data_IF_314872487050
#
_entry.id   IF_314872487050
#
_cell.length_a   1.000
_cell.length_b   1.000
_cell.length_c   1.000
_cell.angle_alpha   90.00
_cell.angle_beta   90.00
_cell.angle_gamma   90.00
#
_symmetry.space_group_name_H-M   'P 1'
#
loop_
_entity.id
_entity.type
_entity.pdbx_description
1 polymer ?
#
# COMPACT_ATOMS: atom_id res chain seq x y z
N UNK A 1 -15.62 42.50 40.59
CA UNK A 1 -15.34 42.31 39.06
C UNK A 1 -14.85 41.23 38.88
N UNK A 2 -15.79 40.13 38.30
CA UNK A 2 -15.25 38.97 37.82
C UNK A 2 -14.58 38.76 36.46
N UNK A 3 -13.27 38.99 36.29
CA UNK A 3 -12.52 38.83 34.89
C UNK A 3 -13.71 38.11 33.84
N UNK A 4 -14.54 38.20 32.54
CA UNK A 4 -15.09 37.50 31.56
C UNK A 4 -13.39 37.18 31.02
N UNK A 5 -12.67 35.76 31.32
CA UNK A 5 -11.46 35.41 30.27
C UNK A 5 -12.36 35.56 28.69
N UNK A 6 -12.10 35.88 28.06
CA UNK A 6 -11.75 35.78 26.55
C UNK A 6 -11.99 34.97 25.58
N UNK A 7 -13.30 34.27 25.08
CA UNK A 7 -13.11 33.13 24.66
C UNK A 7 -11.94 32.95 23.60
N UNK A 8 -11.35 34.23 23.03
CA UNK A 8 -9.99 34.16 22.41
C UNK A 8 -8.91 33.52 22.98
N UNK A 9 -8.54 33.33 24.27
CA UNK A 9 -7.64 32.92 25.50
C UNK A 9 -7.80 31.12 25.02
N UNK A 10 -9.06 30.94 25.32
CA UNK A 10 -9.61 29.59 25.63
C UNK A 10 -9.45 28.63 24.61
N UNK A 11 -9.49 29.22 23.25
CA UNK A 11 -9.20 28.96 21.70
C UNK A 11 -7.84 28.67 21.59
N UNK A 12 -6.78 29.71 22.23
CA UNK A 12 -5.53 29.48 21.51
C UNK A 12 -4.39 28.92 22.46
N UNK A 13 -4.54 28.45 24.05
CA UNK A 13 -4.12 27.38 24.95
C UNK A 13 -4.87 26.06 24.99
N UNK A 14 -6.06 25.87 23.80
CA UNK A 14 -6.50 24.62 23.19
C UNK A 14 -5.59 23.97 22.32
N UNK A 15 -5.67 25.03 21.47
CA UNK A 15 -4.92 24.77 20.28
C UNK A 15 -3.65 24.40 20.81
N UNK A 16 -2.61 25.03 21.58
CA UNK A 16 -1.56 25.00 21.55
C UNK A 16 -1.57 23.94 22.96
N UNK A 17 -2.22 23.41 23.51
CA UNK A 17 -2.59 21.76 24.48
C UNK A 17 -2.43 20.43 23.15
N UNK A 18 -2.94 21.09 21.89
CA UNK A 18 -2.87 20.03 20.76
C UNK A 18 -2.07 20.33 20.36
N UNK A 19 -1.41 21.43 19.71
CA UNK A 19 0.16 21.16 19.13
C UNK A 19 0.91 20.35 19.83
N UNK A 20 0.72 20.51 21.52
CA UNK A 20 2.13 19.63 22.31
C UNK A 20 1.55 18.59 22.14
N UNK A 21 0.05 17.80 22.34
CA UNK A 21 0.19 16.77 22.40
C UNK A 21 0.42 15.67 21.27
N UNK A 22 -0.20 16.74 20.00
CA UNK A 22 0.21 16.41 18.39
C UNK A 22 1.35 16.37 18.39
N UNK A 23 2.01 17.10 18.57
CA UNK A 23 3.94 17.31 18.58
C UNK A 23 4.87 16.11 19.26
N UNK A 24 3.99 15.86 20.31
CA UNK A 24 4.28 14.78 21.46
C UNK A 24 4.32 13.08 20.39
N UNK A 25 3.36 13.24 19.69
CA UNK A 25 2.72 11.79 18.97
C UNK A 25 3.57 12.05 17.75
N UNK A 26 4.03 13.27 16.95
CA UNK A 26 4.89 13.53 15.86
C UNK A 26 6.38 13.25 16.33
N UNK A 27 6.82 13.25 17.13
CA UNK A 27 7.91 13.02 17.28
C UNK A 27 8.67 11.49 17.54
N UNK A 28 7.18 10.61 17.52
CA UNK A 28 6.95 9.01 17.40
C UNK A 28 7.10 8.59 16.03
N UNK A 29 6.56 9.80 14.92
CA UNK A 29 6.68 9.07 13.43
C UNK A 29 8.28 9.14 12.82
N UNK A 30 8.81 7.76 12.72
CA UNK A 30 9.89 7.79 12.43
C UNK A 30 10.44 8.54 11.06
N UNK A 31 11.90 8.23 11.24
CA UNK A 31 12.05 8.91 10.05
C UNK A 31 11.31 9.10 8.60
N UNK A 32 11.69 9.72 7.94
CA UNK A 32 11.17 9.23 6.54
C UNK A 32 11.29 8.37 5.54
N UNK A 33 12.18 7.58 5.61
CA UNK A 33 12.98 6.56 5.67
C UNK A 33 12.38 5.36 5.90
N UNK A 34 12.02 5.44 7.32
CA UNK A 34 11.23 4.31 7.82
C UNK A 34 9.71 4.01 7.36
N UNK A 35 9.26 5.07 7.41
CA UNK A 35 7.49 5.08 7.30
C UNK A 35 7.28 4.62 5.98
N UNK A 36 8.32 4.90 5.12
CA UNK A 36 7.86 4.07 3.26
C UNK A 36 8.67 1.99 3.48
N UNK A 37 9.63 2.13 4.35
CA UNK A 37 9.34 0.98 4.49
C UNK A 37 8.39 -0.44 5.12
N UNK A 38 7.76 0.33 6.10
CA UNK A 38 6.49 -0.36 7.07
C UNK A 38 5.32 -0.18 5.57
N UNK A 39 5.11 0.76 5.27
CA UNK A 39 3.86 0.73 4.07
C UNK A 39 4.32 -0.63 2.87
N UNK A 40 5.95 -0.42 2.28
CA UNK A 40 6.13 -1.57 1.48
C UNK A 40 5.90 -2.76 1.94
N UNK A 41 6.62 -3.11 3.20
CA UNK A 41 5.60 -4.31 4.08
C UNK A 41 4.70 -4.89 4.00
N UNK A 42 3.82 -3.73 4.50
CA UNK A 42 2.24 -4.05 4.64
C UNK A 42 1.75 -4.30 3.14
N UNK A 43 2.10 -3.47 2.12
CA UNK A 43 1.59 -3.96 0.75
C UNK A 43 2.01 -5.63 0.38
N UNK A 44 3.04 -5.35 0.86
CA UNK A 44 3.95 -7.40 0.27
C UNK A 44 3.21 -8.47 1.35
N UNK A 45 2.73 -7.91 2.62
CA UNK A 45 2.06 -8.82 3.58
C UNK A 45 0.90 -9.22 3.19
N UNK A 46 0.10 -7.93 2.84
CA UNK A 46 -1.19 -8.02 2.24
C UNK A 46 -1.68 -8.76 1.00
N UNK A 47 -0.83 -8.71 0.11
CA UNK A 47 -0.86 -9.45 -1.25
C UNK A 47 -0.31 -10.72 -0.96
N UNK A 48 0.77 -11.26 -0.07
CA UNK A 48 1.00 -12.65 0.36
C UNK A 48 -0.47 -13.28 1.21
N UNK A 49 -1.21 -12.63 1.43
CA UNK A 49 -2.42 -13.35 2.46
C UNK A 49 -3.65 -13.22 1.39
N UNK A 50 -3.56 -12.54 0.02
CA UNK A 50 -4.59 -12.93 -0.31
C UNK A 50 -3.88 -14.04 -1.65
N UNK A 51 -2.87 -13.94 -1.82
CA UNK A 51 -2.25 -15.43 -3.05
C UNK A 51 -1.82 -16.49 -2.20
N UNK A 52 -1.45 -16.41 -1.37
CA UNK A 52 -1.15 -17.89 -0.57
C UNK A 52 -2.37 -18.44 0.06
N UNK A 53 -3.69 -18.48 0.51
CA UNK A 53 -4.73 -19.22 0.07
C UNK A 53 -5.12 -19.61 -1.51
N UNK A 54 -5.14 -18.60 -2.19
CA UNK A 54 -5.39 -18.72 -3.47
C UNK A 54 -4.73 -19.90 -4.23
N UNK A 55 -3.18 -19.76 -4.44
CA UNK A 55 -2.30 -20.64 -4.81
C UNK A 55 -2.06 -21.88 -4.51
N UNK A 56 -2.06 -21.87 -2.89
CA UNK A 56 -1.73 -23.12 -2.51
C UNK A 56 -2.83 -23.54 -1.05
N UNK A 57 -3.91 -23.23 -0.87
CA UNK A 57 -4.94 -23.89 -0.23
C UNK A 57 -6.21 -24.16 -0.92
N UNK A 58 -5.97 -24.14 -2.28
CA UNK A 58 -7.04 -24.60 -3.12
C UNK A 58 -8.43 -23.47 -3.02
N UNK A 59 -8.59 -22.46 -3.04
CA UNK A 59 -9.17 -21.14 -2.74
C UNK A 59 -9.45 -20.98 -4.37
N UNK A 60 -11.02 -20.90 -4.64
CA UNK A 60 -11.52 -20.48 -5.67
C UNK A 60 -11.79 -19.12 -5.75
N UNK A 61 -11.63 -18.31 -7.42
CA UNK A 61 -12.02 -17.15 -7.44
C UNK A 61 -12.95 -16.38 -6.86
N UNK A 62 -14.01 -17.09 -6.38
CA UNK A 62 -15.44 -16.53 -6.15
C UNK A 62 -15.23 -16.76 -4.56
N UNK A 63 -14.59 -17.33 -4.22
CA UNK A 63 -14.49 -17.24 -2.64
C UNK A 63 -13.33 -16.20 -2.33
N UNK A 64 -12.26 -15.49 -3.23
CA UNK A 64 -11.13 -14.82 -2.76
C UNK A 64 -12.58 -13.25 -3.38
N UNK A 65 -12.76 -12.81 -4.10
CA UNK A 65 -14.28 -12.18 -4.40
C UNK A 65 -14.83 -12.15 -3.82
N UNK A 66 -15.34 -13.06 -2.27
CA UNK A 66 -16.40 -12.64 -1.37
C UNK A 66 -15.44 -12.31 -0.33
N UNK A 67 -14.54 -12.49 0.21
CA UNK A 67 -13.22 -12.23 0.93
C UNK A 67 -13.05 -11.21 1.03
N UNK A 68 -12.18 -10.78 -0.27
CA UNK A 68 -11.67 -9.17 -0.62
C UNK A 68 -12.98 -8.03 -0.67
N UNK A 69 -14.53 -8.84 -1.17
CA UNK A 69 -15.47 -7.78 -1.25
C UNK A 69 -15.60 -7.46 0.50
N UNK A 70 -15.93 -8.82 1.06
CA UNK A 70 -16.03 -8.03 2.74
C UNK A 70 -15.20 -7.67 3.26
N UNK A 71 -13.78 -7.85 3.29
CA UNK A 71 -12.58 -6.95 3.34
C UNK A 71 -12.67 -5.26 3.04
N UNK A 72 -13.26 -4.96 2.51
CA UNK A 72 -13.32 -3.97 1.57
C UNK A 72 -14.27 -3.18 1.91
N UNK A 73 -15.35 -4.14 2.30
CA UNK A 73 -16.76 -2.94 2.52
C UNK A 73 -16.49 -3.14 4.28
N UNK A 74 -15.67 -3.71 4.86
CA UNK A 74 -15.27 -3.20 5.87
C UNK A 74 -14.59 -2.38 6.62
N UNK A 75 -13.20 -2.09 5.71
CA UNK A 75 -12.68 -0.91 5.99
C UNK A 75 -12.95 0.26 5.75
N UNK A 76 -14.31 -0.12 4.16
CA UNK A 76 -14.88 1.33 3.66
C UNK A 76 -15.55 2.47 4.76
N UNK A 77 -15.89 1.07 5.90
CA UNK A 77 -17.04 1.23 7.20
C UNK A 77 -16.07 1.90 7.90
N UNK A 78 -15.06 1.33 8.17
CA UNK A 78 -14.22 2.27 8.92
C UNK A 78 -13.30 3.52 8.79
N UNK A 79 -13.19 3.47 7.01
CA UNK A 79 -12.83 5.25 6.84
C UNK A 79 -14.22 5.59 6.54
N UNK A 80 -15.27 5.34 6.31
CA UNK A 80 -16.28 6.12 6.72
C UNK A 80 -16.68 6.50 8.37
N UNK A 81 -16.22 6.00 9.19
CA UNK A 81 -16.13 6.16 10.68
C UNK A 81 -15.00 6.96 11.01
N UNK A 82 -14.19 7.02 10.50
CA UNK A 82 -13.50 8.11 10.68
C UNK A 82 -13.13 9.11 10.40
N UNK A 83 -14.00 9.49 9.12
CA UNK A 83 -14.40 10.37 8.63
C UNK A 83 -15.72 11.54 9.81
N UNK A 84 -16.14 10.59 10.57
CA UNK A 84 -17.34 11.02 11.01
C UNK A 84 -17.20 11.21 12.92
N UNK A 85 -16.05 10.77 13.29
CA UNK A 85 -15.80 10.70 14.58
C UNK A 85 -14.41 10.31 15.04
N UNK A 86 -14.20 11.86 15.44
CA UNK A 86 -12.59 12.08 16.06
C UNK A 86 -11.72 11.05 16.72
N UNK A 87 -12.71 10.23 17.75
CA UNK A 87 -12.24 9.19 18.22
C UNK A 87 -11.99 7.93 17.76
N UNK A 88 -12.42 7.33 16.69
CA UNK A 88 -12.38 6.36 15.59
C UNK A 88 -10.88 6.59 15.05
N UNK A 89 -11.11 7.97 14.38
CA UNK A 89 -9.78 8.65 13.98
C UNK A 89 -8.16 8.49 14.27
N UNK A 90 -8.24 9.06 15.88
CA UNK A 90 -7.03 9.17 16.51
C UNK A 90 -6.63 7.57 17.36
N UNK A 91 -8.03 6.42 17.08
CA UNK A 91 -7.52 5.11 17.58
C UNK A 91 -6.65 4.70 16.05
N UNK A 92 -7.63 4.78 14.82
CA UNK A 92 -6.55 4.35 13.72
C UNK A 92 -5.68 4.97 13.48
N UNK A 93 -5.31 6.31 13.47
CA UNK A 93 -3.86 6.67 13.49
C UNK A 93 -2.59 6.26 14.39
N UNK A 94 -3.19 6.03 15.65
CA UNK A 94 -2.46 5.51 16.45
C UNK A 94 -1.87 4.23 16.61
N UNK A 95 -2.66 3.39 15.50
CA UNK A 95 -2.80 1.82 15.45
C UNK A 95 -1.99 1.36 14.10
N UNK A 96 -2.27 2.39 12.94
CA UNK A 96 -2.10 2.49 11.66
C UNK A 96 -0.91 3.71 11.14
N UNK A 97 -0.62 4.52 12.05
CA UNK A 97 0.12 5.38 11.96
C UNK A 97 1.58 5.44 11.29
N UNK A 98 2.58 3.88 11.23
CA UNK A 98 3.42 3.82 10.72
C UNK A 98 3.58 3.65 9.73
N UNK A 99 2.39 3.09 9.28
CA UNK A 99 1.74 2.44 7.67
C UNK A 99 1.46 3.90 6.93
N UNK A 100 0.41 4.77 7.55
CA UNK A 100 -0.08 6.52 7.07
C UNK A 100 0.28 6.98 6.60
N UNK A 101 0.55 7.74 5.63
CA UNK A 101 1.08 9.28 4.91
C UNK A 101 0.04 10.43 5.62
N UNK A 102 1.03 11.58 5.93
CA UNK A 102 0.63 12.66 6.62
C UNK A 102 -0.60 12.98 5.89
N UNK A 103 -1.00 13.14 4.93
CA UNK A 103 -2.03 13.08 4.13
C UNK A 103 -3.03 12.43 4.27
N UNK A 104 -3.27 11.34 4.89
CA UNK A 104 -3.95 10.43 5.20
C UNK A 104 -4.74 10.20 6.21
N UNK A 105 -3.99 11.10 7.40
CA UNK A 105 -5.01 11.54 8.81
C UNK A 105 -5.84 11.82 8.71
N UNK A 106 -6.51 12.69 7.36
CA UNK A 106 -7.24 13.59 7.25
C UNK A 106 -8.43 13.23 6.03
N UNK A 107 -7.59 12.14 5.44
CA UNK A 107 -8.46 11.44 4.02
C UNK A 107 -9.03 10.59 3.90
N UNK A 108 -8.94 9.32 3.13
CA UNK A 108 -8.59 8.54 3.01
C UNK A 108 -7.57 7.77 2.50
N UNK A 109 -7.41 6.22 3.48
CA UNK A 109 -6.15 5.89 3.55
C UNK A 109 -6.20 5.14 2.20
N UNK A 110 -4.54 4.81 1.96
CA UNK A 110 -4.58 3.81 0.32
C UNK A 110 -4.81 2.21 0.62
N UNK A 111 -5.38 2.12 1.61
CA UNK A 111 -5.85 0.87 1.60
C UNK A 111 -7.12 0.33 1.42
N UNK A 112 -7.83 0.75 0.95
CA UNK A 112 -9.05 0.77 0.20
C UNK A 112 -8.74 0.35 -1.11
N UNK A 113 -8.08 1.26 -1.85
CA UNK A 113 -7.78 1.47 -3.04
C UNK A 113 -7.02 0.35 -3.46
N UNK A 114 -6.00 0.00 -2.56
CA UNK A 114 -5.51 -1.20 -3.21
C UNK A 114 -6.06 -1.90 -2.48
N UNK A 115 -6.90 -2.87 -2.22
CA UNK A 115 -8.03 -3.68 -1.85
C UNK A 115 -8.76 -3.70 -3.17
N UNK A 116 -9.64 -2.78 -3.81
CA UNK A 116 -10.58 -2.26 -4.87
C UNK A 116 -9.66 -3.14 -6.24
N UNK A 117 -8.50 -2.61 -6.06
CA UNK A 117 -7.88 -2.61 -7.35
C UNK A 117 -7.09 -4.17 -7.45
N UNK A 118 -6.71 -5.19 -5.97
CA UNK A 118 -6.96 -6.50 -5.69
C UNK A 118 -8.32 -7.32 -6.34
N UNK A 119 -9.39 -7.16 -5.69
CA UNK A 119 -10.63 -7.47 -6.03
C UNK A 119 -11.27 -6.86 -7.45
N UNK A 120 -10.78 -5.72 -8.48
CA UNK A 120 -10.65 -5.68 -9.36
C UNK A 120 -10.37 -6.91 -10.56
N UNK A 121 -9.39 -7.10 -9.97
CA UNK A 121 -8.07 -7.79 -10.61
C UNK A 121 -8.58 -9.52 -10.55
N UNK A 122 -9.56 -9.87 -9.72
CA UNK A 122 -10.18 -11.12 -8.94
C UNK A 122 -11.49 -10.92 -10.16
N UNK A 123 -11.92 -9.97 -10.30
CA UNK A 123 -13.41 -9.70 -11.45
C UNK A 123 -12.83 -10.00 -12.83
N UNK A 124 -12.07 -9.29 -13.32
CA UNK A 124 -11.96 -9.14 -14.52
C UNK A 124 -10.82 -9.26 -15.51
N UNK A 125 -9.50 -10.15 -14.63
CA UNK A 125 -8.71 -10.89 -15.31
C UNK A 125 -8.65 -12.57 -15.18
N UNK A 126 -7.94 -12.98 -16.20
CA UNK A 126 -7.75 -14.43 -16.31
C UNK A 126 -7.02 -14.55 -14.78
N UNK A 127 -6.99 -16.29 -13.98
CA UNK A 127 -5.93 -16.55 -13.08
C UNK A 127 -4.74 -16.32 -13.21
N UNK A 128 -3.75 -16.43 -14.54
CA UNK A 128 -2.06 -16.24 -14.52
C UNK A 128 -1.86 -14.47 -14.37
N UNK A 129 -3.06 -14.06 -14.80
CA UNK A 129 -2.99 -12.00 -14.92
C UNK A 129 -3.00 -11.40 -13.90
N UNK A 130 -3.79 -12.27 -12.91
CA UNK A 130 -4.93 -11.57 -11.97
C UNK A 130 -3.51 -11.70 -10.49
N UNK A 131 -2.68 -13.34 -10.57
CA UNK A 131 -1.60 -13.72 -10.01
C UNK A 131 -0.73 -12.97 -10.47
N UNK A 132 -0.26 -12.57 -11.25
CA UNK A 132 1.02 -11.55 -11.66
C UNK A 132 1.24 -9.97 -11.48
N UNK A 133 -0.39 -9.67 -11.72
CA UNK A 133 -0.70 -8.52 -11.24
C UNK A 133 -0.61 -8.23 -9.75
N UNK A 134 -1.33 -8.72 -8.93
CA UNK A 134 -0.81 -8.63 -7.82
C UNK A 134 0.50 -8.57 -7.09
N UNK A 135 1.16 -9.71 -7.51
CA UNK A 135 3.16 -10.21 -7.59
C UNK A 135 3.25 -9.19 -8.14
N UNK A 136 3.02 -8.25 -9.13
CA UNK A 136 3.65 -7.06 -9.68
C UNK A 136 3.57 -5.44 -8.46
N UNK A 137 2.38 -5.53 -7.96
CA UNK A 137 1.85 -4.76 -6.84
C UNK A 137 2.56 -4.93 -5.56
N UNK A 138 2.74 -5.82 -5.22
CA UNK A 138 3.17 -7.19 -4.07
C UNK A 138 5.06 -6.47 -4.00
N UNK A 139 5.63 -6.89 -5.08
CA UNK A 139 7.13 -6.71 -5.06
C UNK A 139 7.52 -5.73 -6.04
N UNK A 140 7.28 -5.57 -6.71
CA UNK A 140 7.66 -4.49 -7.94
C UNK A 140 7.66 -2.98 -7.76
N UNK A 141 6.51 -2.82 -6.81
CA UNK A 141 6.66 -1.35 -6.45
C UNK A 141 7.88 -1.24 -5.26
N UNK A 142 7.17 -1.95 -4.13
CA UNK A 142 8.57 -2.05 -2.99
C UNK A 142 9.83 -1.95 -3.47
N UNK A 143 10.33 -3.02 -4.47
CA UNK A 143 11.61 -3.26 -4.94
C UNK A 143 12.05 -1.76 -5.89
N UNK A 144 11.03 -1.23 -6.67
CA UNK A 144 11.12 -0.29 -7.72
C UNK A 144 11.77 0.77 -6.62
N UNK A 145 10.88 0.96 -5.51
CA UNK A 145 10.88 2.31 -4.64
C UNK A 145 12.64 1.82 -3.89
N UNK A 146 12.79 0.63 -3.45
CA UNK A 146 13.94 0.52 -2.53
C UNK A 146 15.12 1.08 -3.51
N UNK A 147 15.00 0.00 -4.80
CA UNK A 147 16.49 0.65 -5.56
C UNK A 147 16.75 2.07 -6.11
N UNK A 148 15.47 2.71 -6.24
CA UNK A 148 15.81 4.20 -6.34
C UNK A 148 15.70 5.00 -5.29
N UNK A 149 15.38 4.63 -4.10
CA UNK A 149 16.31 5.32 -3.12
C UNK A 149 17.49 5.24 -2.70
N UNK A 150 18.05 3.20 -2.78
CA UNK A 150 19.42 3.62 -3.00
C UNK A 150 20.88 3.68 -3.65
N UNK A 151 20.06 3.43 -5.03
CA UNK A 151 20.81 3.54 -6.63
C UNK A 151 20.58 4.94 -7.60
N UNK A 152 19.13 5.69 -7.35
CA UNK A 152 18.68 6.54 -8.00
C UNK A 152 19.58 7.75 -8.02
N UNK A 153 20.02 7.80 -9.28
CA UNK A 153 20.81 8.75 -9.52
C UNK A 153 20.29 9.58 -10.58
N UNK A 154 19.84 9.30 -11.48
CA UNK A 154 18.98 9.68 -12.85
C UNK A 154 17.37 9.60 -12.42
N UNK A 155 16.97 10.94 -12.42
CA UNK A 155 15.23 11.09 -12.08
C UNK A 155 14.87 10.89 -13.68
N UNK A 156 14.19 10.14 -13.88
CA UNK A 156 13.10 10.33 -15.26
C UNK A 156 11.85 10.76 -15.19
N UNK A 157 11.29 11.23 -13.84
CA UNK A 157 10.06 12.12 -13.67
C UNK A 157 10.52 12.37 -11.97
N UNK A 158 9.62 13.45 -11.70
CA UNK A 158 10.10 13.73 -10.19
C UNK A 158 10.33 13.05 -9.20
N UNK A 159 9.29 11.78 -9.14
CA UNK A 159 9.42 10.96 -8.14
C UNK A 159 10.42 9.25 -8.41
N UNK A 160 10.45 9.48 -10.01
CA UNK A 160 10.69 7.91 -10.55
C UNK A 160 12.49 8.08 -10.75
N UNK A 161 13.11 7.14 -10.34
CA UNK A 161 14.83 7.26 -10.63
C UNK A 161 14.82 6.04 -12.10
N UNK A 162 15.62 6.05 -12.83
CA UNK A 162 15.86 4.84 -13.95
C UNK A 162 16.70 3.53 -13.18
N UNK A 163 17.37 4.10 -12.01
CA UNK A 163 17.67 2.73 -11.48
C UNK A 163 16.36 1.66 -10.81
N UNK A 164 15.27 2.27 -10.04
CA UNK A 164 14.20 2.05 -9.98
C UNK A 164 13.61 1.51 -10.53
N UNK A 165 13.47 1.87 -11.71
CA UNK A 165 12.65 1.19 -12.76
C UNK A 165 13.21 0.07 -13.42
N UNK A 166 14.49 0.50 -13.50
CA UNK A 166 15.26 -0.96 -13.82
C UNK A 166 15.19 -2.15 -12.22
N UNK A 167 15.41 -1.88 -11.29
CA UNK A 167 14.83 -2.49 -10.35
C UNK A 167 14.25 -3.53 -10.17
N UNK A 168 12.71 -2.18 -10.90
CA UNK A 168 11.09 -3.05 -10.93
C UNK A 168 11.15 -3.80 -11.56
N UNK A 169 11.60 -3.54 -13.02
CA UNK A 169 11.36 -4.24 -13.71
C UNK A 169 12.32 -6.03 -13.95
N UNK A 170 13.69 -6.02 -13.43
CA UNK A 170 14.32 -7.16 -12.92
C UNK A 170 13.64 -7.88 -11.93
N UNK A 171 12.62 -7.50 -10.97
CA UNK A 171 12.26 -8.26 -9.75
C UNK A 171 11.12 -8.68 -10.37
N UNK A 172 9.89 -8.22 -11.76
CA UNK A 172 9.13 -8.69 -11.94
C UNK A 172 9.25 -9.49 -13.28
N UNK A 173 10.46 -9.01 -13.67
CA UNK A 173 10.66 -9.88 -14.58
C UNK A 173 11.21 -11.50 -14.28
N UNK A 174 11.59 -11.53 -12.84
CA UNK A 174 12.23 -12.83 -12.36
C UNK A 174 11.11 -13.36 -11.33
N UNK A 175 9.51 -12.94 -10.85
CA UNK A 175 8.57 -13.40 -10.83
C UNK A 175 8.02 -13.84 -11.78
N UNK A 176 7.54 -13.77 -12.69
CA UNK A 176 7.22 -14.12 -13.76
C UNK A 176 7.52 -15.04 -14.12
N UNK A 177 8.75 -14.96 -14.54
CA UNK A 177 9.75 -16.58 -15.03
C UNK A 177 9.32 -17.28 -13.97
N UNK A 178 9.67 -17.25 -12.66
CA UNK A 178 9.35 -18.18 -11.60
C UNK A 178 8.33 -18.72 -11.45
N UNK A 179 6.82 -17.82 -11.62
CA UNK A 179 5.27 -18.09 -11.76
C UNK A 179 5.44 -18.98 -12.55
N UNK A 180 5.68 -18.84 -13.75
CA UNK A 180 5.11 -19.26 -15.26
C UNK A 180 5.89 -20.72 -15.19
N UNK A 181 7.21 -20.62 -14.81
CA UNK A 181 7.81 -21.93 -14.74
C UNK A 181 7.02 -22.72 -14.08
N UNK A 182 6.66 -22.55 -12.71
CA UNK A 182 6.02 -23.03 -11.67
C UNK A 182 4.72 -23.84 -12.36
N UNK A 183 3.88 -22.98 -12.87
CA UNK A 183 3.06 -22.94 -13.66
C UNK A 183 3.20 -24.57 -14.93
N UNK A 184 4.73 -24.73 -15.40
CA UNK A 184 4.43 -25.66 -16.58
C UNK A 184 4.39 -25.23 -17.88
N UNK A 185 4.61 -23.52 -18.09
CA UNK A 185 4.34 -22.85 -19.83
C UNK A 185 5.73 -23.30 -20.24
N UNK A 186 5.66 -23.69 -21.43
CA UNK A 186 6.41 -23.75 -22.28
C UNK A 186 7.70 -23.00 -21.96
N UNK A 187 8.95 -23.46 -21.97
CA UNK A 187 10.28 -23.02 -21.98
C UNK A 187 9.99 -21.63 -23.07
N UNK A 188 9.91 -21.67 -24.17
CA UNK A 188 10.11 -20.70 -25.12
C UNK A 188 9.24 -19.75 -25.10
N UNK A 189 8.34 -19.16 -24.71
CA UNK A 189 7.48 -18.50 -24.11
C UNK A 189 7.86 -17.61 -23.16
N UNK A 190 8.13 -18.47 -21.67
CA UNK A 190 8.26 -17.89 -20.41
C UNK A 190 9.40 -16.76 -20.58
N UNK A 191 10.55 -16.44 -21.32
CA UNK A 191 11.91 -15.89 -21.25
C UNK A 191 10.97 -14.33 -21.81
N UNK A 192 10.01 -14.43 -23.47
CA UNK A 192 9.11 -13.11 -23.84
C UNK A 192 8.37 -12.99 -22.68
N UNK A 193 7.91 -13.41 -22.14
CA UNK A 193 6.44 -13.50 -20.92
C UNK A 193 6.79 -12.73 -20.19
N UNK A 194 8.11 -13.26 -19.67
CA UNK A 194 8.80 -12.65 -18.54
C UNK A 194 9.24 -11.34 -18.57
N UNK A 195 9.60 -10.71 -20.14
CA UNK A 195 10.44 -9.25 -20.26
C UNK A 195 9.30 -8.63 -20.40
N UNK A 196 7.97 -9.05 -21.30
CA UNK A 196 7.20 -8.15 -20.79
C UNK A 196 6.69 -7.69 -19.44
N UNK A 197 6.28 -9.07 -19.27
CA UNK A 197 5.64 -8.81 -17.42
C UNK A 197 6.52 -8.32 -16.41
N UNK A 198 7.97 -7.80 -16.69
CA UNK A 198 8.47 -7.13 -16.16
C UNK A 198 8.44 -5.29 -17.08
N UNK A 199 8.39 -5.43 -17.94
CA UNK A 199 8.34 -3.86 -18.29
C UNK A 199 6.46 -3.91 -18.00
N UNK A 200 5.32 -4.05 -17.99
CA UNK A 200 4.32 -3.90 -17.24
C UNK A 200 4.35 -3.87 -15.94
N UNK A 201 5.56 -4.41 -15.43
CA UNK A 201 5.93 -4.35 -13.35
C UNK A 201 6.42 -2.78 -13.33
N UNK A 202 6.93 -2.70 -14.37
CA UNK A 202 8.02 -1.46 -14.04
C UNK A 202 7.30 -0.17 -13.87
N UNK A 203 6.43 0.36 -15.30
CA UNK A 203 5.63 1.40 -15.46
C UNK A 203 4.78 1.59 -14.42
#
# INVERSE_FOLDING_TARGET
SADVMSNSDSKSWFQKLLSLRLGGAQKGLSRRSDLHLARKFFHMSGAATFLFPYLFLGFTREAMVAILGTVLAVVMSIEYARSRWEWVNSVAVRVMGPVMRDSEVSQLTGIPFYLASCLFSFLIFPHHVTVLAILYLALGDPCSSFFGVLFGKNKIFPNKSLQGTLGGFVVCSIATFVYLYWQGFPSGKILLLSLLGGFAGAI
#
